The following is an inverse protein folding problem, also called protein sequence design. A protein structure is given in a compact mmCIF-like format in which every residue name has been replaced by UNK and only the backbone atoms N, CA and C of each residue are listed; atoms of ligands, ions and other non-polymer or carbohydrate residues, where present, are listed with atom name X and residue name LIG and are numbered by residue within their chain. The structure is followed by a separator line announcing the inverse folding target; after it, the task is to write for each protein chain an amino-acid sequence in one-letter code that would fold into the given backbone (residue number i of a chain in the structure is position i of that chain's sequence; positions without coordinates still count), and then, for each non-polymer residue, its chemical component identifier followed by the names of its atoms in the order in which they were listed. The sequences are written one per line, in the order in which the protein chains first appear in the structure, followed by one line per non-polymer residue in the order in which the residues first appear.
data_IF_287644583390
#
_entry.id   IF_287644583390
#
_cell.length_a   1.000
_cell.length_b   1.000
_cell.length_c   1.000
_cell.angle_alpha   90.00
_cell.angle_beta   90.00
_cell.angle_gamma   90.00
#
_symmetry.space_group_name_H-M   'P 1'
#
loop_
_entity.id
_entity.type
_entity.pdbx_description
1 polymer ?
#
# COMPACT_ATOMS: atom_id res chain seq x y z
N UNK A 1 3.27 -50.71 46.69
CA UNK A 1 3.43 -52.54 46.21
C UNK A 1 3.31 -52.57 44.87
N UNK A 2 4.13 -52.97 44.09
CA UNK A 2 4.54 -53.31 42.57
C UNK A 2 4.01 -54.76 42.08
N UNK A 3 3.17 -54.94 41.32
CA UNK A 3 3.59 -56.32 40.08
C UNK A 3 1.94 -56.21 38.84
N UNK A 4 2.26 -55.69 37.97
CA UNK A 4 2.72 -56.32 36.56
C UNK A 4 1.83 -57.47 35.82
N UNK A 5 1.79 -57.04 34.54
CA UNK A 5 1.83 -57.94 33.33
C UNK A 5 2.10 -57.09 32.37
N UNK A 6 3.56 -56.66 31.69
CA UNK A 6 4.23 -57.67 30.98
C UNK A 6 3.24 -57.43 29.68
N UNK A 7 3.77 -56.86 28.39
CA UNK A 7 4.24 -57.16 27.36
C UNK A 7 4.24 -57.95 26.13
N UNK A 8 3.39 -57.64 24.82
CA UNK A 8 3.82 -58.09 23.80
C UNK A 8 4.34 -57.39 22.64
N UNK A 9 5.69 -57.32 23.02
CA UNK A 9 6.32 -57.19 21.69
C UNK A 9 5.48 -57.68 20.40
N UNK A 10 5.81 -56.59 19.22
CA UNK A 10 5.36 -56.95 17.54
C UNK A 10 6.32 -56.73 17.38
N UNK A 11 7.43 -57.54 17.21
CA UNK A 11 8.83 -57.42 16.23
C UNK A 11 8.42 -58.60 14.84
N UNK A 12 8.18 -58.25 13.37
CA UNK A 12 9.07 -58.57 12.51
C UNK A 12 8.93 -57.74 11.30
N UNK A 13 9.64 -57.12 10.81
CA UNK A 13 9.80 -56.56 9.25
C UNK A 13 9.32 -57.60 8.25
N UNK A 14 8.77 -56.61 7.43
CA UNK A 14 8.66 -56.84 5.95
C UNK A 14 8.41 -58.35 5.32
N UNK A 15 7.46 -58.35 4.98
CA UNK A 15 7.38 -59.31 3.44
C UNK A 15 6.15 -58.10 2.56
N UNK A 16 7.12 -57.74 1.34
CA UNK A 16 6.55 -57.09 0.06
C UNK A 16 5.88 -58.23 -0.45
N UNK A 17 5.13 -57.84 -0.82
CA UNK A 17 3.95 -58.62 -2.08
C UNK A 17 2.53 -58.25 -2.22
N UNK A 18 3.02 -57.38 -3.30
CA UNK A 18 1.91 -56.70 -4.52
C UNK A 18 0.59 -57.43 -4.05
N UNK A 19 -0.43 -56.64 -4.36
CA UNK A 19 -1.92 -56.77 -4.53
C UNK A 19 -2.94 -55.13 -4.53
N UNK A 20 -3.07 -54.69 -4.93
CA UNK A 20 -4.21 -53.83 -4.81
C UNK A 20 -5.07 -53.63 -4.09
N UNK A 21 -5.10 -53.00 -2.79
CA UNK A 21 -6.00 -52.28 -2.32
C UNK A 21 -5.59 -50.80 -2.38
N UNK A 22 -6.60 -49.50 -2.67
CA UNK A 22 -6.63 -48.80 -2.33
C UNK A 22 -6.31 -48.27 -0.59
N UNK A 23 -5.15 -48.01 -0.39
CA UNK A 23 -4.87 -47.80 1.14
C UNK A 23 -5.49 -46.22 1.59
N UNK A 24 -6.62 -46.32 1.19
CA UNK A 24 -7.90 -45.84 2.15
C UNK A 24 -6.81 -45.92 3.51
N UNK A 25 -5.33 -44.87 3.48
CA UNK A 25 -5.20 -44.38 4.51
C UNK A 25 -6.29 -43.98 5.66
N UNK A 26 -6.91 -44.64 6.97
CA UNK A 26 -8.00 -44.47 7.94
C UNK A 26 -7.64 -43.08 8.20
N UNK A 27 -8.62 -42.37 7.72
CA UNK A 27 -8.46 -41.26 8.25
C UNK A 27 -9.59 -41.16 9.56
N UNK A 28 -8.90 -41.61 10.45
CA UNK A 28 -9.61 -41.76 11.62
C UNK A 28 -10.47 -40.45 11.87
N UNK A 29 -11.52 -40.64 11.90
CA UNK A 29 -12.24 -39.19 11.54
C UNK A 29 -12.67 -39.14 13.83
N UNK A 30 -11.39 -38.69 14.07
CA UNK A 30 -11.55 -37.98 15.54
C UNK A 30 -12.31 -37.16 15.56
N UNK A 31 -13.93 -37.14 15.51
CA UNK A 31 -14.68 -35.60 15.75
C UNK A 31 -14.42 -34.88 16.87
N UNK A 32 -14.32 -33.89 17.27
CA UNK A 32 -14.00 -33.09 18.41
C UNK A 32 -15.24 -33.11 19.00
N UNK A 33 -16.44 -34.04 19.20
CA UNK A 33 -17.29 -33.60 19.96
C UNK A 33 -17.36 -33.41 21.25
N UNK A 34 -15.70 -33.48 22.17
CA UNK A 34 -16.02 -33.40 23.45
C UNK A 34 -15.82 -31.88 23.48
N UNK A 35 -15.17 -30.72 22.35
CA UNK A 35 -15.67 -29.29 22.95
C UNK A 35 -16.73 -28.66 22.03
N UNK A 36 -17.44 -29.08 21.30
CA UNK A 36 -18.57 -29.11 20.94
C UNK A 36 -19.77 -28.71 21.46
N UNK A 37 -20.07 -29.87 22.89
CA UNK A 37 -21.37 -29.38 23.06
C UNK A 37 -21.23 -28.91 24.45
N UNK A 38 -20.20 -28.64 25.68
CA UNK A 38 -19.93 -28.28 26.46
C UNK A 38 -19.37 -27.08 26.92
N UNK A 39 -18.29 -27.32 26.51
CA UNK A 39 -17.56 -26.04 26.21
C UNK A 39 -17.89 -24.45 25.69
N UNK A 40 -18.30 -24.56 24.70
CA UNK A 40 -18.98 -23.81 23.78
C UNK A 40 -19.71 -22.65 24.52
N UNK A 41 -20.41 -23.45 25.60
CA UNK A 41 -21.65 -22.93 26.04
C UNK A 41 -20.96 -22.20 27.01
N UNK A 42 -19.93 -22.12 27.51
CA UNK A 42 -18.84 -21.48 28.89
C UNK A 42 -18.34 -20.50 28.23
N UNK A 43 -17.92 -20.38 26.73
CA UNK A 43 -16.90 -19.19 26.15
C UNK A 43 -17.74 -17.49 26.71
N UNK A 44 -16.49 -17.20 27.48
CA UNK A 44 -16.89 -15.91 27.90
C UNK A 44 -15.93 -14.80 27.03
N UNK A 45 -14.64 -14.89 26.68
CA UNK A 45 -14.35 -14.14 25.51
C UNK A 45 -14.01 -14.89 24.43
N UNK A 46 -13.60 -14.23 23.04
CA UNK A 46 -13.32 -14.44 22.11
C UNK A 46 -12.28 -13.34 21.29
N UNK A 47 -11.09 -13.64 21.44
CA UNK A 47 -10.15 -12.87 20.61
C UNK A 47 -9.82 -12.97 19.36
N UNK A 48 -9.35 -11.69 18.87
CA UNK A 48 -9.10 -12.17 17.09
C UNK A 48 -7.95 -11.41 17.24
N UNK A 49 -6.42 -12.03 16.57
CA UNK A 49 -5.73 -11.39 15.69
C UNK A 49 -5.57 -11.94 14.26
N UNK A 50 -5.13 -11.04 13.53
CA UNK A 50 -4.95 -10.81 12.11
C UNK A 50 -3.62 -10.85 11.48
N UNK A 51 -3.24 -12.07 11.12
CA UNK A 51 -1.84 -12.17 10.32
C UNK A 51 -0.60 -12.43 11.90
N UNK A 52 0.68 -12.77 11.79
CA UNK A 52 1.29 -13.38 12.06
C UNK A 52 2.16 -12.11 13.13
N UNK A 53 1.79 -11.01 12.86
CA UNK A 53 2.12 -10.00 14.02
C UNK A 53 1.44 -9.56 15.29
N UNK A 54 2.08 -9.97 16.22
CA UNK A 54 1.74 -10.15 17.41
C UNK A 54 1.85 -8.14 18.24
N UNK A 55 1.04 -7.70 17.90
CA UNK A 55 0.98 -6.68 18.76
C UNK A 55 -0.47 -6.06 19.57
N UNK A 56 -1.66 -6.61 18.83
CA UNK A 56 -3.00 -6.17 19.48
C UNK A 56 -3.76 -7.22 18.90
N UNK A 57 -4.73 -7.96 20.22
CA UNK A 57 -5.89 -8.48 20.38
C UNK A 57 -7.33 -7.68 20.43
N UNK A 58 -7.86 -7.69 19.65
CA UNK A 58 -9.44 -7.46 19.50
C UNK A 58 -10.47 -8.42 20.01
N UNK A 59 -11.21 -7.94 20.57
CA UNK A 59 -12.55 -8.88 20.78
C UNK A 59 -13.31 -8.98 19.82
N UNK A 60 -13.46 -10.33 19.46
CA UNK A 60 -14.12 -10.85 18.72
C UNK A 60 -15.82 -10.40 18.53
N UNK A 61 -16.39 -9.83 17.19
CA UNK A 61 -17.91 -9.34 17.59
C UNK A 61 -18.91 -10.19 16.66
N UNK A 62 -18.08 -11.11 16.11
CA UNK A 62 -18.57 -12.23 15.60
C UNK A 62 -19.43 -13.35 16.17
N UNK A 63 -20.05 -14.48 15.08
CA UNK A 63 -21.11 -15.65 15.37
C UNK A 63 -19.37 -16.20 15.50
N UNK A 64 -18.89 -17.22 16.41
CA UNK A 64 -17.62 -18.20 16.54
C UNK A 64 -18.17 -19.20 16.40
N UNK A 65 -19.53 -19.66 17.17
CA UNK A 65 -20.66 -20.80 17.07
C UNK A 65 -20.25 -21.70 15.69
N UNK A 66 -20.87 -20.44 14.94
CA UNK A 66 -20.78 -20.90 13.60
C UNK A 66 -19.49 -21.31 13.17
N UNK A 67 -18.70 -20.28 13.09
CA UNK A 67 -16.84 -20.84 12.86
C UNK A 67 -16.37 -22.04 12.89
N UNK A 68 -16.72 -22.48 14.63
CA UNK A 68 -15.83 -23.40 14.91
C UNK A 68 -17.12 -24.70 15.03
N UNK A 69 -18.10 -24.54 14.44
CA UNK A 69 -19.11 -25.82 13.85
C UNK A 69 -18.57 -26.51 12.96
N UNK A 70 -17.38 -26.86 12.80
CA UNK A 70 -17.02 -27.76 11.47
C UNK A 70 -16.38 -29.36 12.38
N UNK A 71 -16.21 -29.96 11.40
CA UNK A 71 -15.66 -31.61 11.59
C UNK A 71 -13.97 -31.22 11.86
N UNK A 72 -13.42 -31.91 12.51
CA UNK A 72 -11.85 -31.86 12.26
C UNK A 72 -11.57 -33.08 11.84
N UNK A 73 -9.99 -33.49 11.84
CA UNK A 73 -9.62 -34.59 11.86
C UNK A 73 -7.82 -34.41 12.25
N UNK A 74 -7.46 -35.29 12.05
CA UNK A 74 -5.74 -35.24 12.65
C UNK A 74 -5.06 -34.99 11.17
N UNK A 75 -4.04 -34.06 11.69
CA UNK A 75 -3.16 -33.55 10.56
C UNK A 75 -1.97 -34.24 10.25
N UNK A 76 -1.66 -34.49 8.97
CA UNK A 76 -0.96 -35.47 8.61
C UNK A 76 0.17 -34.55 8.40
N UNK A 77 -0.17 -33.14 8.59
CA UNK A 77 1.08 -32.26 7.94
C UNK A 77 2.54 -32.46 8.80
N UNK A 78 3.29 -32.49 7.84
CA UNK A 78 4.80 -32.57 8.52
C UNK A 78 5.21 -31.45 9.66
N UNK A 79 6.24 -31.86 10.89
CA UNK A 79 6.48 -30.91 11.87
C UNK A 79 6.94 -29.20 11.57
N UNK A 80 7.90 -29.24 10.18
CA UNK A 80 8.64 -27.73 9.70
C UNK A 80 7.12 -27.45 9.18
N UNK A 81 6.02 -28.36 8.61
CA UNK A 81 5.04 -27.56 7.96
C UNK A 81 3.85 -26.80 9.06
N UNK A 82 4.36 -27.56 10.40
CA UNK A 82 3.39 -26.65 11.67
C UNK A 82 3.60 -25.87 11.99
N UNK A 83 5.20 -25.30 12.16
CA UNK A 83 5.80 -24.58 11.92
C UNK A 83 5.03 -22.82 11.41
N UNK A 84 4.41 -23.57 10.09
CA UNK A 84 4.11 -22.29 8.99
C UNK A 84 2.66 -21.90 9.70
N UNK A 85 1.89 -22.30 10.09
CA UNK A 85 0.62 -22.01 10.58
C UNK A 85 1.17 -21.10 11.63
N UNK A 86 2.18 -21.01 12.78
CA UNK A 86 2.25 -20.31 13.88
C UNK A 86 2.72 -18.88 13.48
N UNK A 87 3.28 -19.13 12.18
CA UNK A 87 4.37 -18.22 11.59
C UNK A 87 3.72 -17.51 9.86
N UNK A 88 2.48 -17.75 9.62
CA UNK A 88 1.37 -17.07 8.36
C UNK A 88 0.11 -17.23 8.26
N UNK A 89 -0.67 -17.73 9.72
CA UNK A 89 -1.89 -18.15 10.01
C UNK A 89 -2.27 -16.49 9.03
N UNK A 90 -3.61 -16.08 8.83
CA UNK A 90 -4.66 -15.58 8.56
C UNK A 90 -5.29 -14.85 9.31
N UNK A 91 -6.08 -15.46 10.63
CA UNK A 91 -6.31 -15.12 11.47
C UNK A 91 -5.95 -16.41 12.92
N UNK A 92 -5.47 -15.95 14.00
CA UNK A 92 -5.16 -16.64 15.53
C UNK A 92 -6.66 -15.89 15.90
N UNK A 93 -7.60 -17.18 16.77
CA UNK A 93 -8.30 -16.83 17.29
C UNK A 93 -8.28 -17.72 19.05
N UNK A 94 -8.53 -16.78 19.94
CA UNK A 94 -8.14 -17.32 21.08
C UNK A 94 -9.44 -16.93 21.98
N UNK A 95 -10.39 -18.47 22.68
CA UNK A 95 -10.87 -18.30 23.57
C UNK A 95 -11.14 -18.73 24.59
N UNK A 96 -11.52 -17.73 25.85
CA UNK A 96 -11.75 -18.20 27.13
C UNK A 96 -12.64 -18.54 27.49
N UNK A 97 -12.63 -19.43 28.72
CA UNK A 97 -13.88 -20.03 29.28
C UNK A 97 -14.20 -19.54 30.66
N UNK A 98 -14.89 -19.78 31.11
CA UNK A 98 -15.63 -19.62 32.45
C UNK A 98 -15.39 -20.13 33.41
N UNK A 99 -14.15 -20.11 34.81
CA UNK A 99 -13.61 -20.69 35.48
C UNK A 99 -12.77 -21.50 35.19
N UNK A 100 -11.80 -21.44 33.95
CA UNK A 100 -9.91 -21.71 34.00
C UNK A 100 -9.35 -20.46 33.70
N UNK A 101 -8.08 -20.66 34.02
CA UNK A 101 -6.88 -19.61 33.71
C UNK A 101 -6.05 -20.16 32.77
N UNK A 102 -7.19 -21.03 31.77
CA UNK A 102 -6.50 -21.53 30.19
C UNK A 102 -7.78 -21.24 29.71
N UNK A 103 -6.70 -20.92 27.83
CA UNK A 103 -7.73 -20.34 27.00
C UNK A 103 -7.39 -21.43 25.64
N UNK A 104 -8.40 -21.65 24.75
CA UNK A 104 -7.89 -22.45 23.86
C UNK A 104 -7.39 -21.49 22.27
N UNK A 105 -6.38 -22.17 21.42
CA UNK A 105 -5.59 -21.22 20.31
C UNK A 105 -6.19 -21.81 19.29
N UNK A 106 -6.84 -21.09 18.04
CA UNK A 106 -7.09 -21.30 16.89
C UNK A 106 -6.56 -20.72 16.09
N UNK A 107 -5.63 -21.20 14.74
CA UNK A 107 -5.22 -20.40 14.12
C UNK A 107 -6.09 -20.84 12.68
N UNK A 108 -5.89 -19.77 11.81
CA UNK A 108 -6.64 -20.46 10.28
C UNK A 108 -5.27 -20.12 8.93
N UNK A 109 -5.32 -21.00 8.44
CA UNK A 109 -4.28 -21.31 6.91
C UNK A 109 -4.58 -21.77 5.94
N UNK A 110 -4.97 -20.86 4.83
CA UNK A 110 -5.34 -21.43 3.41
C UNK A 110 -6.69 -21.94 3.61
N UNK A 111 -7.88 -21.14 4.60
CA UNK A 111 -9.43 -21.56 4.62
C UNK A 111 -9.13 -22.29 5.67
N UNK A 112 -8.42 -22.99 6.24
CA UNK A 112 -8.29 -24.46 7.23
C UNK A 112 -8.60 -23.64 8.53
N UNK A 113 -9.32 -24.42 9.36
CA UNK A 113 -9.15 -24.12 11.20
C UNK A 113 -8.31 -25.12 11.58
N UNK A 114 -6.92 -24.82 12.46
CA UNK A 114 -6.18 -25.45 13.20
C UNK A 114 -6.25 -25.19 14.59
N UNK A 115 -6.12 -26.04 15.50
CA UNK A 115 -5.59 -26.55 17.09
C UNK A 115 -4.91 -27.71 17.19
N UNK A 116 -4.31 -26.98 18.36
CA UNK A 116 -2.56 -27.70 18.64
C UNK A 116 -3.67 -27.83 20.46
N UNK A 117 -3.13 -29.41 20.44
CA UNK A 117 -3.96 -29.96 22.03
C UNK A 117 -2.41 -31.10 22.25
N UNK A 118 -1.79 -30.91 23.48
CA UNK A 118 -0.56 -31.79 23.39
C UNK A 118 0.78 -31.93 22.27
N UNK A 119 1.29 -31.30 21.66
CA UNK A 119 1.97 -31.44 20.71
C UNK A 119 0.98 -31.79 19.33
N UNK A 120 -0.12 -32.27 19.56
CA UNK A 120 -0.89 -32.81 18.30
C UNK A 120 -1.62 -31.46 18.03
N UNK A 121 -1.61 -32.05 16.44
CA UNK A 121 -2.42 -30.89 15.24
C UNK A 121 -3.45 -31.54 14.73
N UNK A 122 -4.46 -30.86 14.89
CA UNK A 122 -6.33 -31.14 14.58
C UNK A 122 -6.54 -29.91 13.30
N UNK A 123 -6.80 -30.68 12.14
CA UNK A 123 -7.11 -29.56 11.13
C UNK A 123 -8.64 -29.44 10.59
N UNK A 124 -9.55 -28.51 10.50
CA UNK A 124 -10.92 -29.15 10.15
C UNK A 124 -10.84 -29.62 8.60
N UNK A 125 -11.58 -30.69 9.09
CA UNK A 125 -12.47 -31.17 7.32
C UNK A 125 -12.44 -30.53 6.40
N UNK A 126 -13.52 -29.31 6.93
CA UNK A 126 -14.32 -28.71 5.27
C UNK A 126 -13.16 -27.10 5.47
N UNK A 127 -13.38 -26.51 4.39
CA UNK A 127 -12.74 -25.63 4.31
C UNK A 127 -13.92 -24.25 5.48
N UNK A 128 -13.59 -23.44 5.88
CA UNK A 128 -13.96 -22.15 6.96
C UNK A 128 -14.19 -21.19 5.82
N UNK A 129 -15.82 -20.18 6.06
CA UNK A 129 -15.51 -18.86 4.91
C UNK A 129 -14.73 -18.39 5.84
N UNK A 130 -14.01 -17.17 5.42
CA UNK A 130 -13.37 -15.98 5.55
C UNK A 130 -14.36 -14.97 6.28
N UNK A 131 -15.22 -14.74 5.13
CA UNK A 131 -16.20 -13.76 6.03
C UNK A 131 -17.23 -13.93 7.08
N UNK A 132 -17.03 -15.14 7.54
CA UNK A 132 -17.35 -15.21 9.29
C UNK A 132 -16.79 -14.68 9.89
N UNK A 133 -15.21 -14.34 10.20
CA UNK A 133 -14.24 -14.19 10.87
C UNK A 133 -14.33 -12.47 10.72
N UNK A 134 -15.01 -11.77 9.74
CA UNK A 134 -14.93 -10.52 10.01
C UNK A 134 -16.62 -9.63 9.57
N UNK A 135 -16.94 -9.88 11.06
CA UNK A 135 -18.11 -8.90 11.44
C UNK A 135 -17.73 -8.23 13.06
N UNK A 136 -17.84 -7.00 12.14
CA UNK A 136 -17.82 -5.88 12.51
C UNK A 136 -16.66 -4.93 13.07
N UNK A 137 -15.05 -6.14 12.74
CA UNK A 137 -13.98 -5.47 12.70
C UNK A 137 -13.51 -5.44 11.44
N UNK A 138 -13.17 -3.97 10.66
CA UNK A 138 -12.67 -3.96 9.28
C UNK A 138 -11.74 -5.33 8.85
N UNK A 139 -11.45 -5.49 7.44
CA UNK A 139 -10.07 -6.69 7.22
C UNK A 139 -9.36 -5.91 7.26
N UNK A 140 -8.23 -6.56 7.70
CA UNK A 140 -7.10 -5.85 7.87
C UNK A 140 -6.72 -5.38 6.41
N UNK A 141 -6.72 -3.79 6.24
CA UNK A 141 -6.58 -3.47 5.33
C UNK A 141 -5.58 -3.13 4.63
N UNK A 142 -5.28 -4.24 3.93
CA UNK A 142 -4.46 -3.92 2.92
C UNK A 142 -3.78 -3.12 2.50
N UNK A 143 -2.68 -3.00 2.98
CA UNK A 143 -1.91 -1.51 2.38
C UNK A 143 -1.63 -1.99 1.22
N UNK A 144 -1.49 -1.21 0.07
CA UNK A 144 -1.74 -0.92 -1.28
C UNK A 144 -0.63 0.24 -1.36
N UNK A 145 0.01 0.11 -2.91
CA UNK A 145 0.88 1.36 -2.55
C UNK A 145 0.60 1.79 -4.36
N UNK A 146 0.20 3.06 -5.00
CA UNK A 146 0.45 3.18 -5.86
C UNK A 146 1.21 4.66 -6.39
N UNK A 147 1.64 4.56 -7.82
CA UNK A 147 2.89 5.69 -7.97
C UNK A 147 1.85 6.23 -9.04
N UNK A 148 1.40 7.82 -8.94
CA UNK A 148 1.33 8.72 -9.84
C UNK A 148 2.14 9.47 -9.93
N UNK A 149 2.20 10.37 -11.46
CA UNK A 149 3.00 11.49 -11.26
C UNK A 149 2.45 12.90 -11.63
N UNK A 150 3.26 14.25 -11.24
CA UNK A 150 2.12 15.33 -11.14
C UNK A 150 2.43 15.66 -12.48
N UNK A 151 1.30 15.90 -13.35
CA UNK A 151 1.45 16.61 -15.03
C UNK A 151 0.52 18.31 -14.44
N UNK A 152 0.82 19.11 -15.24
CA UNK A 152 -0.19 20.04 -15.75
C UNK A 152 -1.16 20.46 -16.95
N UNK A 153 -2.50 20.55 -16.77
CA UNK A 153 -3.38 21.03 -17.73
C UNK A 153 -3.15 22.09 -17.85
N UNK A 154 -2.80 22.65 -19.45
CA UNK A 154 -2.59 23.70 -20.02
C UNK A 154 -4.07 24.30 -20.37
N UNK A 155 -4.81 24.59 -19.75
CA UNK A 155 -6.44 24.98 -19.58
C UNK A 155 -7.38 24.11 -20.76
N UNK A 156 -6.93 23.00 -20.67
CA UNK A 156 -7.78 21.87 -21.30
C UNK A 156 -8.67 21.85 -20.83
N UNK A 157 -8.93 21.51 -19.53
CA UNK A 157 -10.17 21.74 -18.56
C UNK A 157 -11.05 22.29 -17.89
N UNK A 158 -10.09 23.63 -17.39
CA UNK A 158 -10.57 25.11 -17.20
C UNK A 158 -10.15 25.85 -18.44
N UNK A 159 -10.54 26.84 -19.59
CA UNK A 159 -10.32 27.31 -20.08
C UNK A 159 -9.36 28.30 -19.72
N UNK A 160 -8.04 28.28 -20.10
CA UNK A 160 -6.93 29.24 -19.60
C UNK A 160 -6.46 29.32 -18.41
N UNK A 161 -6.78 28.45 -17.63
CA UNK A 161 -6.30 27.86 -16.32
C UNK A 161 -5.26 26.84 -16.40
N UNK A 162 -4.23 27.15 -15.38
CA UNK A 162 -3.17 25.75 -15.34
C UNK A 162 -3.79 24.87 -14.24
N UNK A 163 -3.99 23.84 -14.66
CA UNK A 163 -4.61 22.78 -13.54
C UNK A 163 -3.66 21.92 -13.23
N UNK A 164 -3.28 21.32 -11.80
CA UNK A 164 -2.15 20.21 -11.89
C UNK A 164 -3.21 18.91 -11.35
N UNK A 165 -2.61 17.86 -11.89
CA UNK A 165 -3.16 16.89 -12.36
C UNK A 165 -2.38 15.52 -11.84
N UNK A 166 -2.99 14.42 -11.10
CA UNK A 166 -2.22 13.39 -10.67
C UNK A 166 -2.56 12.43 -12.10
N UNK A 167 -1.39 11.73 -12.76
CA UNK A 167 -1.82 11.20 -13.92
C UNK A 167 -3.37 11.43 -14.84
N UNK A 168 -3.45 12.64 -14.98
CA UNK A 168 -4.31 13.53 -15.89
C UNK A 168 -5.70 12.96 -14.99
N UNK A 169 -5.78 12.69 -13.73
CA UNK A 169 -7.42 12.84 -12.85
C UNK A 169 -6.32 14.13 -11.70
N UNK A 170 -7.93 14.98 -11.16
CA UNK A 170 -7.87 15.93 -10.44
C UNK A 170 -7.05 14.95 -9.14
N UNK A 171 -6.76 15.86 -8.58
CA UNK A 171 -6.13 15.53 -6.56
C UNK A 171 -7.11 15.61 -6.36
N UNK A 172 -7.52 13.84 -5.83
CA UNK A 172 -8.48 13.87 -4.59
C UNK A 172 -8.34 13.82 -2.92
N UNK A 173 -7.34 14.71 -2.45
CA UNK A 173 -6.86 14.66 -1.51
C UNK A 173 -6.03 15.97 -0.84
N UNK A 174 -5.97 16.74 -0.19
CA UNK A 174 -5.44 17.94 0.17
C UNK A 174 -3.85 17.47 0.51
N UNK A 175 -3.19 17.87 -0.24
CA UNK A 175 -1.47 17.95 -0.31
C UNK A 175 -1.24 18.21 1.15
N UNK A 176 -1.93 19.52 1.69
CA UNK A 176 -1.33 20.15 2.73
C UNK A 176 -1.51 19.18 4.22
N UNK A 177 -2.44 18.31 3.96
CA UNK A 177 -2.57 16.95 5.14
C UNK A 177 -1.41 16.37 5.23
N UNK A 178 -0.46 16.15 4.29
CA UNK A 178 0.35 14.71 3.81
C UNK A 178 2.30 15.82 3.99
N UNK A 179 1.97 17.11 4.26
CA UNK A 179 2.75 18.03 3.97
C UNK A 179 3.76 18.48 3.02
N UNK A 180 3.22 18.51 1.63
CA UNK A 180 3.25 18.90 0.23
C UNK A 180 2.75 20.15 0.56
N UNK A 181 3.81 21.23 0.29
CA UNK A 181 3.66 22.34 -0.14
C UNK A 181 4.05 22.45 -1.62
N UNK A 182 3.96 22.16 -2.17
CA UNK A 182 4.25 22.54 -3.62
C UNK A 182 4.59 20.85 -4.61
N UNK A 183 3.67 20.65 -5.30
CA UNK A 183 4.04 20.03 -6.80
C UNK A 183 4.47 20.22 -8.08
N UNK A 184 5.04 19.79 -8.70
CA UNK A 184 5.92 20.23 -9.94
C UNK A 184 5.51 19.02 -11.37
N UNK A 185 5.23 19.48 -12.08
CA UNK A 185 5.21 18.56 -13.03
C UNK A 185 6.33 17.36 -12.74
N UNK A 186 6.28 16.66 -13.45
CA UNK A 186 7.15 14.86 -13.20
C UNK A 186 7.90 14.60 -11.56
N UNK A 187 6.95 15.26 -10.49
CA UNK A 187 7.01 14.80 -8.93
C UNK A 187 6.72 13.21 -8.96
N UNK A 188 6.89 12.45 -8.52
CA UNK A 188 5.90 11.29 -8.51
C UNK A 188 5.41 11.47 -6.87
N UNK A 189 4.41 10.51 -6.58
CA UNK A 189 3.58 10.27 -5.60
C UNK A 189 3.65 9.09 -5.56
N UNK A 190 4.31 8.62 -4.30
CA UNK A 190 4.50 6.98 -3.77
C UNK A 190 3.40 7.23 -2.60
N UNK A 191 1.52 6.52 -3.08
CA UNK A 191 0.68 6.84 -2.51
C UNK A 191 0.40 5.45 -1.51
N UNK A 192 0.74 5.09 -0.21
CA UNK A 192 0.42 4.18 0.48
C UNK A 192 -1.03 4.39 0.73
N UNK A 193 -2.50 3.81 0.72
CA UNK A 193 -3.39 3.68 0.95
C UNK A 193 -4.01 2.52 1.28
N UNK A 194 -5.29 2.20 1.59
CA UNK A 194 -5.89 1.16 2.34
C UNK A 194 -7.60 1.24 1.68
N UNK A 195 -8.31 0.22 0.80
CA UNK A 195 -9.46 -0.23 0.18
C UNK A 195 -9.10 -0.08 -1.23
N UNK A 196 -9.89 0.31 -1.99
CA UNK A 196 -10.00 -0.20 -3.50
C UNK A 196 -9.47 1.61 -4.53
N UNK A 197 -8.38 2.01 -5.07
CA UNK A 197 -7.96 2.94 -5.77
C UNK A 197 -8.69 2.90 -7.60
N UNK A 198 -10.03 3.39 -7.54
CA UNK A 198 -10.97 2.97 -8.78
C UNK A 198 -10.76 4.62 -9.50
N UNK A 199 -10.04 5.38 -10.94
CA UNK A 199 -10.29 6.07 -11.71
C UNK A 199 -11.49 5.77 -12.35
N UNK A 200 -11.94 7.31 -12.60
CA UNK A 200 -12.94 7.25 -13.49
C UNK A 200 -12.29 7.18 -15.33
N UNK A 201 -13.02 6.73 -15.80
CA UNK A 201 -12.70 6.83 -17.24
C UNK A 201 -12.90 8.42 -18.25
N UNK A 202 -12.92 8.93 -17.48
CA UNK A 202 -13.23 10.86 -18.08
C UNK A 202 -11.66 11.31 -17.71
N UNK A 203 -11.45 13.00 -18.78
CA UNK A 203 -10.69 13.54 -18.92
C UNK A 203 -10.87 15.06 -18.14
N UNK A 204 -10.27 15.55 -17.32
CA UNK A 204 -9.37 14.90 -16.42
C UNK A 204 -10.39 13.72 -15.53
N UNK A 205 -9.45 13.02 -15.06
CA UNK A 205 -10.59 11.86 -14.33
C UNK A 205 -10.84 12.28 -12.70
N UNK A 206 -11.34 11.47 -12.18
CA UNK A 206 -11.53 11.51 -10.67
C UNK A 206 -10.99 10.32 -10.21
N UNK A 207 -10.36 10.27 -9.13
CA UNK A 207 -10.18 9.03 -7.73
C UNK A 207 -11.72 9.02 -7.05
N UNK A 208 -12.40 7.85 -7.18
CA UNK A 208 -13.08 7.87 -5.75
C UNK A 208 -12.58 7.82 -4.38
N UNK A 209 -12.73 8.99 -3.54
CA UNK A 209 -11.54 8.91 -2.49
C UNK A 209 -12.44 8.33 -1.07
N UNK A 210 -14.04 7.96 -1.35
CA UNK A 210 -14.72 7.19 -0.31
C UNK A 210 -14.34 5.55 -0.19
N UNK A 211 -13.93 5.30 -1.25
CA UNK A 211 -13.18 4.01 -1.38
C UNK A 211 -11.92 3.84 -1.15
N UNK A 212 -11.05 4.53 -0.97
CA UNK A 212 -9.31 4.62 -0.52
C UNK A 212 -9.27 5.90 0.67
N UNK A 213 -8.45 4.78 1.29
CA UNK A 213 -8.06 5.47 2.46
C UNK A 213 -6.28 6.01 2.86
N UNK A 214 -6.21 6.95 2.63
CA UNK A 214 -4.77 7.36 1.95
C UNK A 214 -3.85 6.80 3.73
N UNK A 215 -2.72 6.37 3.49
CA UNK A 215 -2.21 6.09 4.51
C UNK A 215 -0.78 7.09 5.05
N UNK A 216 -0.12 7.27 3.96
CA UNK A 216 1.28 7.57 3.46
C UNK A 216 1.14 8.10 1.98
N UNK A 217 2.09 9.37 2.29
CA UNK A 217 2.58 9.85 0.78
C UNK A 217 3.84 10.22 1.11
N UNK A 218 4.98 9.63 0.10
CA UNK A 218 6.21 10.00 -0.30
C UNK A 218 5.93 10.53 -1.23
N UNK A 219 7.30 11.92 -1.09
CA UNK A 219 7.24 12.69 -2.38
C UNK A 219 8.58 12.31 -2.64
N UNK A 220 8.90 11.87 -4.38
CA UNK A 220 10.25 11.63 -5.12
C UNK A 220 9.75 13.02 -6.23
N UNK A 221 10.83 14.01 -5.52
CA UNK A 221 11.01 15.54 -5.87
C UNK A 221 11.63 14.77 -7.92
N UNK A 222 10.92 15.81 -8.62
CA UNK A 222 11.69 15.76 -9.91
C UNK A 222 13.01 16.76 -9.28
N UNK A 223 14.02 16.81 -10.87
CA UNK A 223 15.18 17.22 -10.59
C UNK A 223 14.48 18.48 -11.48
N UNK A 224 15.59 19.67 -11.06
CA UNK A 224 15.44 20.56 -12.09
C UNK A 224 16.66 21.06 -12.42
N UNK A 225 16.43 20.90 -14.09
CA UNK A 225 17.75 21.55 -15.15
C UNK A 225 17.35 22.46 -15.65
N UNK A 226 18.54 23.44 -15.58
CA UNK A 226 18.72 25.00 -16.44
C UNK A 226 19.14 25.13 -17.47
N UNK A 227 18.36 25.41 -18.47
CA UNK A 227 18.25 25.51 -20.11
C UNK A 227 18.41 26.36 -20.49
N UNK A 228 19.36 27.13 -22.04
CA UNK A 228 18.93 28.04 -21.99
C UNK A 228 18.54 27.91 -23.71
N UNK A 229 17.81 28.92 -23.86
CA UNK A 229 17.06 28.63 -25.50
C UNK A 229 18.10 28.84 -26.42
N UNK A 230 18.28 27.76 -27.24
CA UNK A 230 19.65 28.37 -28.23
C UNK A 230 18.89 28.60 -29.82
N UNK A 231 17.89 28.37 -29.56
CA UNK A 231 17.30 28.78 -31.05
C UNK A 231 15.71 28.58 -30.91
N UNK A 232 14.81 29.87 -31.46
CA UNK A 232 13.64 29.66 -31.57
C UNK A 232 13.66 29.40 -33.03
N UNK A 233 13.50 28.34 -33.81
CA UNK A 233 13.06 28.29 -35.71
C UNK A 233 11.85 28.59 -35.40
N UNK A 234 11.37 29.45 -36.62
CA UNK A 234 10.05 29.91 -36.83
C UNK A 234 9.85 28.17 -37.35
N UNK A 235 8.38 27.84 -36.26
CA UNK A 235 7.88 26.66 -36.64
C UNK A 235 8.00 25.85 -35.15
N UNK A 236 7.34 25.57 -34.76
CA UNK A 236 6.09 24.77 -33.58
C UNK A 236 7.65 23.99 -32.64
N UNK A 237 8.80 24.47 -32.66
CA UNK A 237 10.27 23.93 -31.50
C UNK A 237 10.64 24.85 -31.04
N UNK A 238 10.91 24.36 -29.70
CA UNK A 238 12.20 24.86 -29.02
C UNK A 238 13.24 24.17 -28.87
N UNK A 239 14.58 24.89 -29.34
CA UNK A 239 15.71 24.17 -29.12
C UNK A 239 16.12 24.75 -27.25
N UNK A 240 16.80 23.72 -26.58
CA UNK A 240 17.31 23.82 -25.66
C UNK A 240 18.51 23.22 -25.10
N UNK A 241 19.75 24.28 -24.40
CA UNK A 241 20.71 24.12 -24.59
C UNK A 241 21.08 23.65 -22.76
N UNK A 242 21.25 22.89 -22.75
CA UNK A 242 21.62 22.69 -21.08
C UNK A 242 22.68 23.58 -20.16
N UNK A 243 22.66 24.14 -19.03
CA UNK A 243 23.83 25.08 -18.37
C UNK A 243 24.60 23.95 -18.04
N UNK A 244 24.30 22.52 -17.44
CA UNK A 244 24.90 21.71 -16.96
C UNK A 244 25.48 20.65 -17.68
N UNK A 245 26.50 20.50 -18.36
CA UNK A 245 27.07 19.78 -19.84
C UNK A 245 27.11 18.28 -19.45
N UNK A 246 26.53 17.51 -18.29
CA UNK A 246 26.17 16.34 -17.80
C UNK A 246 24.63 16.14 -18.85
N UNK A 247 24.23 17.06 -19.00
CA UNK A 247 22.93 16.60 -19.52
C UNK A 247 23.18 17.10 -21.17
N UNK A 248 22.03 16.22 -22.46
CA UNK A 248 21.82 16.64 -23.42
C UNK A 248 20.91 17.67 -23.69
N UNK A 249 21.21 17.90 -25.02
CA UNK A 249 20.55 19.36 -25.73
C UNK A 249 19.36 18.67 -25.89
N UNK A 250 17.92 19.29 -26.17
CA UNK A 250 16.42 18.83 -25.91
C UNK A 250 16.10 19.75 -27.25
N UNK A 251 15.08 18.86 -28.30
CA UNK A 251 14.43 19.66 -29.37
C UNK A 251 13.08 19.27 -28.40
N UNK A 252 12.09 20.12 -28.11
CA UNK A 252 10.82 20.20 -27.78
C UNK A 252 9.89 20.59 -28.95
N UNK A 253 9.28 19.32 -29.92
CA UNK A 253 7.87 19.73 -30.91
C UNK A 253 7.15 19.81 -30.20
N UNK A 254 5.62 20.48 -30.94
CA UNK A 254 4.55 20.72 -31.00
C UNK A 254 3.81 21.20 -29.38
N UNK A 255 3.40 22.29 -29.27
CA UNK A 255 2.31 22.80 -28.75
C UNK A 255 2.47 22.46 -26.84
N UNK A 256 3.59 22.81 -26.82
CA UNK A 256 4.12 22.79 -25.04
C UNK A 256 4.06 24.24 -24.57
N UNK A 257 3.82 24.34 -23.30
CA UNK A 257 3.85 25.53 -22.50
C UNK A 257 4.96 26.10 -21.73
N UNK A 258 5.47 27.03 -21.32
CA UNK A 258 6.12 26.90 -20.26
C UNK A 258 5.52 27.94 -19.31
N UNK A 259 5.52 27.09 -17.79
CA UNK A 259 5.03 27.79 -16.79
C UNK A 259 5.27 28.82 -16.12
N UNK A 260 4.89 30.24 -16.15
CA UNK A 260 4.93 31.69 -14.85
C UNK A 260 4.86 31.78 -13.99
N UNK A 261 5.68 32.24 -12.98
CA UNK A 261 5.34 32.41 -11.55
C UNK A 261 4.40 32.20 -10.97
N UNK A 262 3.82 33.13 -11.75
CA UNK A 262 2.28 33.72 -11.56
C UNK A 262 1.17 31.96 -11.70
N UNK A 263 1.26 31.16 -12.17
CA UNK A 263 0.67 30.41 -12.63
C UNK A 263 -0.11 30.52 -14.06
N UNK A 264 0.20 31.20 -14.73
CA UNK A 264 -0.14 31.15 -16.09
C UNK A 264 0.68 30.44 -17.26
N UNK A 265 0.71 30.29 -17.99
CA UNK A 265 1.63 29.50 -19.38
C UNK A 265 1.24 30.29 -20.33
N UNK A 266 2.70 30.48 -20.88
CA UNK A 266 2.74 30.61 -22.62
C UNK A 266 3.56 29.61 -23.55
N UNK A 267 3.35 29.51 -24.88
CA UNK A 267 3.45 28.44 -25.36
C UNK A 267 5.35 28.43 -25.73
N UNK A 268 6.09 27.54 -25.58
CA UNK A 268 7.03 27.49 -25.97
C UNK A 268 7.79 28.40 -27.04
N UNK A 269 7.02 29.13 -28.10
CA UNK A 269 7.76 29.97 -29.18
C UNK A 269 7.34 31.23 -29.08
N UNK A 270 7.27 31.28 -27.83
CA UNK A 270 7.30 32.96 -27.25
C UNK A 270 8.16 33.63 -26.67
N UNK A 271 9.25 32.35 -26.40
CA UNK A 271 10.49 32.95 -25.71
C UNK A 271 12.02 33.08 -26.52
N UNK A 272 12.32 33.84 -26.29
CA UNK A 272 13.44 34.29 -27.18
C UNK A 272 14.94 33.48 -26.73
N UNK A 273 15.47 33.76 -28.11
CA UNK A 273 16.80 32.89 -27.59
C UNK A 273 17.97 33.74 -26.58
N UNK A 274 18.54 33.02 -25.90
CA UNK A 274 19.22 33.34 -24.52
C UNK A 274 18.32 33.76 -23.36
N UNK A 275 16.97 33.15 -23.12
CA UNK A 275 16.78 32.45 -22.06
C UNK A 275 16.77 31.73 -21.39
N UNK A 276 16.46 32.06 -20.47
CA UNK A 276 16.73 30.92 -19.48
C UNK A 276 15.56 29.96 -19.14
N UNK A 277 15.28 29.14 -19.14
CA UNK A 277 14.29 28.19 -19.09
C UNK A 277 14.97 26.83 -17.49
N UNK A 278 14.02 26.29 -16.94
CA UNK A 278 13.44 25.51 -16.24
C UNK A 278 13.11 23.85 -16.25
N UNK A 279 13.27 23.40 -16.69
CA UNK A 279 12.78 22.16 -16.81
C UNK A 279 12.75 20.91 -15.94
N UNK A 280 11.62 20.49 -15.38
CA UNK A 280 11.41 18.89 -14.73
C UNK A 280 11.97 18.08 -15.34
N UNK A 281 12.39 17.24 -14.37
CA UNK A 281 13.09 15.75 -15.28
C UNK A 281 12.27 15.06 -14.08
N UNK A 282 11.76 13.70 -14.62
CA UNK A 282 11.53 12.45 -13.55
C UNK A 282 12.99 11.46 -12.68
N UNK A 283 12.79 11.63 -11.56
CA UNK A 283 13.94 10.70 -11.36
C UNK A 283 13.64 9.16 -11.65
N UNK A 284 12.58 8.34 -11.38
CA UNK A 284 12.34 7.10 -11.70
C UNK A 284 11.90 6.31 -12.76
N UNK A 285 11.44 7.26 -13.88
CA UNK A 285 11.04 6.63 -15.31
C UNK A 285 12.26 6.03 -16.24
N UNK A 286 13.33 6.14 -15.77
CA UNK A 286 14.60 5.77 -16.32
C UNK A 286 14.54 6.34 -17.88
N UNK A 287 13.58 7.41 -18.35
CA UNK A 287 13.42 8.43 -19.57
C UNK A 287 14.34 9.09 -19.51
N UNK A 288 14.68 9.48 -19.84
CA UNK A 288 15.07 11.23 -20.06
C UNK A 288 14.27 12.69 -20.54
N UNK A 289 13.13 12.78 -20.15
CA UNK A 289 12.54 13.62 -20.71
C UNK A 289 11.79 14.93 -19.72
N UNK A 290 11.47 15.52 -20.51
CA UNK A 290 10.87 16.82 -19.49
C UNK A 290 9.18 16.77 -19.33
N UNK A 291 9.03 16.74 -18.28
CA UNK A 291 7.93 16.82 -17.58
C UNK A 291 7.03 18.29 -17.26
N UNK A 292 7.15 19.31 -17.48
CA UNK A 292 7.30 20.44 -17.01
C UNK A 292 8.40 21.66 -17.91
N UNK A 293 7.95 22.85 -17.94
CA UNK A 293 9.15 23.65 -18.58
C UNK A 293 8.51 25.15 -17.67
N UNK A 294 9.39 26.09 -16.88
CA UNK A 294 9.13 26.99 -16.33
C UNK A 294 10.23 27.90 -16.40
N UNK A 295 9.56 29.68 -16.50
CA UNK A 295 10.48 31.02 -16.56
C UNK A 295 11.06 31.36 -15.04
N UNK A 296 11.00 29.99 -14.37
CA UNK A 296 11.78 30.45 -12.92
C UNK A 296 11.60 29.41 -12.23
N UNK A 297 12.81 29.18 -11.56
CA UNK A 297 13.16 27.47 -10.53
C UNK A 297 12.25 27.41 -9.68
N UNK A 298 11.35 26.28 -10.16
CA UNK A 298 10.28 26.27 -9.68
C UNK A 298 10.33 25.50 -8.01
N UNK A 299 11.76 24.89 -7.76
CA UNK A 299 12.11 24.81 -6.48
C UNK A 299 12.64 25.46 -5.49
N UNK A 300 13.11 26.71 -5.75
CA UNK A 300 13.78 27.93 -5.08
C UNK A 300 13.14 28.82 -4.24
N UNK A 301 12.79 28.58 -2.94
CA UNK A 301 12.01 29.45 -2.11
C UNK A 301 12.05 30.83 -2.50
N UNK A 302 10.81 31.53 -3.00
CA UNK A 302 10.57 32.84 -3.29
C UNK A 302 10.54 33.72 -2.03
N UNK A 303 11.89 33.95 -1.56
CA UNK A 303 11.62 35.04 -0.68
C UNK A 303 10.93 36.39 -1.07
N UNK A 304 9.70 36.49 -0.70
CA UNK A 304 8.99 37.88 -0.94
C UNK A 304 9.84 38.82 -0.54
N UNK A 305 10.75 39.40 -1.00
CA UNK A 305 11.19 40.93 -1.31
C UNK A 305 9.75 41.94 -0.85
N UNK A 306 9.30 42.07 0.49
CA UNK A 306 8.22 42.85 1.12
C UNK A 306 9.09 43.80 1.03
N UNK A 307 7.99 45.00 0.38
CA UNK A 307 8.28 46.50 -0.10
C UNK A 307 9.15 47.11 1.65
N UNK A 308 10.43 47.07 1.89
CA UNK A 308 11.37 47.77 2.87
C UNK A 308 11.22 48.99 1.82
N UNK A 309 10.32 50.11 1.72
CA UNK A 309 10.38 51.42 1.12
C UNK A 309 11.56 51.69 2.30
N UNK A 310 12.76 51.64 2.25
CA UNK A 310 13.79 52.46 2.66
C UNK A 310 13.23 54.04 2.50
N UNK A 311 12.18 54.68 3.32
CA UNK A 311 12.77 56.12 3.84
C UNK A 311 13.87 56.37 4.60
N UNK A 312 15.18 56.94 3.29
CA UNK A 312 16.01 57.73 3.97
C UNK A 312 15.34 59.10 4.66
N UNK A 313 15.31 58.46 6.04
CA UNK A 313 15.48 59.48 6.68
C UNK A 313 16.41 60.74 6.75
N UNK A 314 16.62 61.52 6.19
CA UNK A 314 17.50 62.88 6.02
C UNK A 314 17.57 63.05 7.49
N UNK A 315 18.64 62.93 8.16
CA UNK A 315 19.00 63.12 9.86
C UNK A 315 20.46 64.21 9.82
N UNK A 316 19.75 65.29 9.56
CA UNK A 316 20.94 66.62 9.90
C UNK A 316 21.93 67.11 9.42
N UNK A 317 22.18 68.30 8.68
CA UNK A 317 22.97 69.12 9.21
C UNK A 317 22.03 70.22 9.60
N UNK A 318 21.46 71.08 10.55
CA UNK A 318 21.29 71.85 11.63
C UNK A 318 21.97 72.12 12.00
N UNK A 319 22.99 72.93 11.71
CA UNK A 319 23.97 74.23 13.13
C UNK A 319 24.75 74.70 12.04
#
# INVERSE_FOLDING_TARGET
MFKKIKTLILSIFVLFGFAGCIQTQPTTKYSFNEITNKEINDVTRVLINNGPMISVQFSFEGDYEKILDVDYVLSDMPYNEIRKIYKEYKFWLHLEFDNTNEGINFYVLDYKLYYFNNETLYESLNKVDYSDFVTKVPPIVEVHTTNVFVMHDYGMHISGELTTLLNGNLIWFDPSDYGIYKLIAGDELVIEYTGEFICTESYPGSVNADLMNIQSIEVIEADIVEFIVSAVPGSDELDLVPVDSKYNNYVLSNGGYVVSLDETFKKYDEYHENTILYASMPKTTGSIRVDGLYDYNPREKVISTGQYELSIIDKETIL
#
